data_IF_561713939622
#
_entry.id   IF_561713939622
#
_cell.length_a   1.000
_cell.length_b   1.000
_cell.length_c   1.000
_cell.angle_alpha   90.00
_cell.angle_beta   90.00
_cell.angle_gamma   90.00
#
_symmetry.space_group_name_H-M   'P 1'
#
loop_
_entity.id
_entity.type
_entity.pdbx_description
1 polymer ?
#
# COMPACT_ATOMS: atom_id res chain seq x y z
N UNK A 1 -7.23 9.16 5.54
CA UNK A 1 -6.12 9.75 5.70
C UNK A 1 -6.26 11.47 6.30
N UNK A 2 -6.64 12.28 5.47
CA UNK A 2 -6.63 13.50 6.10
C UNK A 2 -6.94 13.47 7.34
N UNK A 3 -7.42 13.01 7.88
CA UNK A 3 -7.75 13.54 9.29
C UNK A 3 -6.99 12.40 10.21
N UNK A 4 -6.21 11.92 9.72
CA UNK A 4 -5.47 11.05 10.79
C UNK A 4 -4.64 11.99 11.88
N UNK A 5 -4.28 11.63 13.11
CA UNK A 5 -3.67 11.98 13.73
C UNK A 5 -2.20 12.17 13.62
N UNK A 6 -1.49 13.22 14.17
CA UNK A 6 0.01 13.20 14.19
C UNK A 6 0.40 12.18 14.68
N UNK A 7 1.65 11.69 14.40
CA UNK A 7 2.31 10.55 15.39
C UNK A 7 1.61 9.29 14.90
N UNK A 8 0.91 9.07 13.72
CA UNK A 8 0.51 7.78 13.79
C UNK A 8 0.57 6.66 12.70
N UNK A 9 0.97 5.54 12.78
CA UNK A 9 1.56 4.43 11.91
C UNK A 9 0.11 4.20 11.21
N UNK A 10 -0.17 4.25 9.87
CA UNK A 10 -1.11 3.81 9.00
C UNK A 10 -0.51 2.38 8.34
N UNK A 11 -1.33 1.35 8.25
CA UNK A 11 -1.39 0.37 7.83
C UNK A 11 -2.26 0.32 6.09
N UNK A 12 -2.25 0.97 5.43
CA UNK A 12 -3.79 0.53 4.45
C UNK A 12 -3.19 -0.56 3.81
N UNK A 13 -4.41 -1.13 4.23
CA UNK A 13 -4.58 -3.02 3.14
C UNK A 13 -5.24 -2.84 2.50
N UNK A 14 -4.78 -2.64 1.27
CA UNK A 14 -5.90 -3.20 -0.11
C UNK A 14 -6.09 -4.43 -0.22
N UNK A 15 -7.04 -5.13 0.29
CA UNK A 15 -7.28 -6.39 0.29
C UNK A 15 -8.20 -6.32 -0.87
N UNK A 16 -7.94 -6.93 -2.17
CA UNK A 16 -9.56 -7.44 -3.67
C UNK A 16 -9.66 -6.03 -3.60
N UNK A 17 -9.56 -5.00 -4.25
CA UNK A 17 -10.14 -4.29 -5.30
C UNK A 17 -11.07 -4.88 -6.38
N UNK A 18 -11.77 -5.23 -6.33
CA UNK A 18 -12.81 -5.52 -7.55
C UNK A 18 -13.52 -3.87 -7.69
N UNK A 19 -12.66 -3.16 -7.08
CA UNK A 19 -12.89 -1.48 -8.30
C UNK A 19 -11.01 -1.00 -8.24
N UNK A 20 -10.58 -1.28 -8.92
CA UNK A 20 -9.73 -0.06 -9.63
C UNK A 20 -9.86 1.01 -9.57
N UNK A 21 -11.22 0.86 -10.28
CA UNK A 21 -11.78 2.08 -10.84
C UNK A 21 -12.65 2.89 -10.22
N UNK A 22 -12.64 2.90 -8.39
CA UNK A 22 -13.45 3.71 -7.27
C UNK A 22 -12.06 4.21 -6.24
N UNK A 23 -10.89 3.61 -6.84
CA UNK A 23 -9.95 4.60 -6.33
C UNK A 23 -9.91 5.80 -7.32
N UNK A 24 -10.26 6.42 -6.77
CA UNK A 24 -10.10 8.59 -7.11
C UNK A 24 -8.50 9.19 -6.93
N UNK A 25 -8.53 9.79 -7.89
CA UNK A 25 -7.29 10.51 -8.09
C UNK A 25 -6.98 11.36 -6.65
N UNK A 26 -7.75 11.46 -6.01
CA UNK A 26 -7.04 12.63 -4.37
C UNK A 26 -6.90 11.37 -4.30
N UNK A 27 -7.60 10.08 -3.70
CA UNK A 27 -6.96 9.02 -2.68
C UNK A 27 -5.60 8.86 -3.16
N UNK A 28 -5.23 8.49 -4.38
CA UNK A 28 -4.32 8.06 -5.22
C UNK A 28 -3.32 8.97 -4.45
N UNK A 29 -3.15 10.53 -4.91
CA UNK A 29 -2.71 11.47 -4.52
C UNK A 29 -1.95 11.81 -2.63
N UNK A 30 -3.14 11.55 -2.13
CA UNK A 30 -2.92 11.64 -0.59
C UNK A 30 -1.79 9.93 0.06
N UNK A 31 -2.26 9.12 -0.32
CA UNK A 31 -1.44 7.93 -0.30
C UNK A 31 -0.18 8.22 -0.88
N UNK A 32 0.23 8.76 -1.93
CA UNK A 32 1.63 9.38 -2.79
C UNK A 32 1.89 9.91 -1.61
N UNK A 33 1.85 11.10 -0.86
CA UNK A 33 1.93 12.46 0.04
C UNK A 33 2.20 11.91 1.33
N UNK A 34 1.64 10.35 1.06
CA UNK A 34 1.92 9.51 2.62
C UNK A 34 3.86 8.64 1.90
N UNK A 35 4.16 8.86 0.68
CA UNK A 35 5.08 7.93 0.60
C UNK A 35 5.15 6.94 -0.20
N UNK A 36 4.15 6.18 -0.77
CA UNK A 36 4.07 5.38 -1.88
C UNK A 36 4.35 5.99 -2.77
N UNK A 37 5.27 4.52 -3.66
CA UNK A 37 5.38 4.74 -4.71
C UNK A 37 4.72 3.97 -6.01
N UNK A 38 4.39 2.79 -5.66
CA UNK A 38 3.42 1.87 -6.75
C UNK A 38 1.76 2.05 -6.18
N UNK A 39 1.10 3.28 -5.66
CA UNK A 39 -0.13 3.82 -5.78
C UNK A 39 -0.41 4.28 -7.27
N UNK A 40 0.25 4.96 -8.22
CA UNK A 40 0.16 5.27 -9.73
C UNK A 40 0.26 4.60 -10.01
N UNK A 41 0.49 3.26 -9.76
CA UNK A 41 0.95 1.87 -10.79
C UNK A 41 -0.50 1.10 -10.65
N UNK A 42 -1.18 1.46 -9.61
CA UNK A 42 -2.40 0.41 -9.32
C UNK A 42 -3.01 -0.42 -10.38
N UNK A 43 -3.60 -1.35 -10.75
CA UNK A 43 -4.17 -1.38 -11.66
C UNK A 43 -5.38 -2.18 -11.17
N UNK A 44 -6.02 -3.09 -12.00
CA UNK A 44 -7.41 -3.93 -11.80
C UNK A 44 -6.94 -5.27 -11.40
N UNK A 45 -7.41 -5.59 -10.18
CA UNK A 45 -7.08 -6.81 -9.18
C UNK A 45 -5.34 -6.92 -8.94
N UNK A 46 -4.98 -5.78 -8.70
CA UNK A 46 -3.40 -5.69 -7.90
C UNK A 46 -3.67 -6.36 -6.79
N UNK A 47 -2.96 -7.10 -6.48
CA UNK A 47 -2.87 -7.21 -4.76
C UNK A 47 -1.46 -5.89 -4.38
N UNK A 48 -1.76 -5.04 -2.98
CA UNK A 48 -0.66 -4.10 -2.88
C UNK A 48 -0.97 -3.69 -1.50
N UNK A 49 0.15 -3.93 -1.13
CA UNK A 49 0.31 -3.69 0.34
C UNK A 49 1.50 -2.47 0.51
N UNK A 50 1.17 -1.58 1.65
CA UNK A 50 1.73 -0.03 2.08
C UNK A 50 1.44 -0.02 3.57
N UNK A 51 2.76 0.59 4.27
CA UNK A 51 2.64 1.17 5.67
C UNK A 51 3.15 2.39 5.45
N UNK A 52 2.49 3.55 6.01
CA UNK A 52 2.71 4.50 5.94
C UNK A 52 2.92 5.61 7.66
N UNK A 53 3.58 6.39 7.40
CA UNK A 53 3.83 7.21 9.42
C UNK A 53 3.27 8.48 8.93
N UNK A 54 2.30 8.79 9.60
CA UNK A 54 2.03 10.43 9.58
C UNK A 54 2.98 11.05 11.16
N UNK A 55 3.80 12.12 10.59
CA UNK A 55 4.02 12.93 11.34
C UNK A 55 5.95 12.38 11.77
N UNK A 56 6.39 11.31 11.39
CA UNK A 56 7.72 10.83 11.49
C UNK A 56 7.74 9.89 9.94
N UNK A 57 9.01 9.56 10.08
CA UNK A 57 9.87 9.25 8.39
C UNK A 57 9.90 7.67 9.45
N UNK A 58 9.58 6.82 8.05
CA UNK A 58 9.94 5.44 8.78
C UNK A 58 11.80 5.24 7.99
N UNK A 59 12.36 4.25 8.58
CA UNK A 59 13.65 3.74 8.16
C UNK A 59 14.05 3.12 7.14
N UNK A 60 14.63 2.79 6.18
CA UNK A 60 14.81 3.35 4.76
C UNK A 60 14.89 1.41 4.69
N UNK A 61 15.55 0.95 5.77
CA UNK A 61 15.72 -0.33 5.85
C UNK A 61 14.55 -1.54 5.93
N UNK A 62 13.61 -0.49 6.27
CA UNK A 62 12.09 -1.74 6.35
C UNK A 62 11.71 -1.73 4.79
N UNK A 63 10.90 -3.38 4.58
CA UNK A 63 9.84 -3.27 3.34
C UNK A 63 8.62 -2.47 3.70
N UNK A 64 8.34 -1.45 3.20
CA UNK A 64 7.07 -0.32 3.63
C UNK A 64 6.24 -0.95 2.19
N UNK A 65 6.30 -1.25 1.20
CA UNK A 65 5.73 -1.24 0.35
C UNK A 65 6.09 -2.89 -0.64
N UNK A 66 4.76 -3.10 -1.48
CA UNK A 66 4.86 -4.11 -2.68
C UNK A 66 3.46 -4.06 -3.02
N UNK A 67 3.54 -4.63 -4.60
CA UNK A 67 2.77 -4.32 -5.35
C UNK A 67 2.79 -6.03 -6.30
N UNK A 68 1.46 -6.36 -6.66
CA UNK A 68 1.70 -7.81 -7.42
C UNK A 68 0.65 -7.40 -8.20
N UNK A 69 0.96 -7.53 -9.31
CA UNK A 69 -0.28 -7.29 -10.80
C UNK A 69 -0.81 -8.99 -10.89
N UNK A 70 -2.44 -8.49 -11.68
CA UNK A 70 -2.49 -9.43 -12.40
C UNK A 70 -2.33 -9.73 -13.68
N UNK A 71 -1.83 -11.02 -14.03
CA UNK A 71 -1.09 -11.78 -15.16
C UNK A 71 -1.81 -13.15 -15.45
N UNK A 72 -3.00 -12.94 -16.44
CA UNK A 72 -3.39 -14.34 -16.63
C UNK A 72 -2.22 -15.60 -16.93
N UNK A 73 -1.29 -15.33 -17.12
CA UNK A 73 -0.03 -16.50 -17.28
C UNK A 73 0.34 -17.10 -15.61
N UNK A 74 0.58 -16.11 -15.06
CA UNK A 74 1.24 -16.05 -13.59
C UNK A 74 0.18 -16.52 -12.55
N UNK A 75 -1.13 -15.91 -12.51
CA UNK A 75 -2.05 -15.88 -11.30
C UNK A 75 -2.34 -17.43 -10.87
N UNK A 76 -1.98 -17.22 -9.62
CA UNK A 76 -2.40 -17.98 -8.67
C UNK A 76 -3.68 -18.83 -8.52
N UNK A 77 -4.52 -17.93 -8.43
CA UNK A 77 -5.87 -18.23 -8.64
C UNK A 77 -6.38 -17.34 -10.08
N UNK A 78 -7.91 -18.34 -10.10
CA UNK A 78 -8.31 -17.44 -11.29
C UNK A 78 -8.94 -16.22 -11.82
N UNK A 79 -8.01 -15.45 -12.53
CA UNK A 79 -7.82 -14.34 -12.62
C UNK A 79 -7.16 -13.30 -11.25
N UNK A 80 -6.54 -13.94 -10.48
CA UNK A 80 -6.01 -12.95 -9.27
C UNK A 80 -4.58 -13.34 -9.12
N UNK A 81 -3.90 -12.53 -9.04
CA UNK A 81 -1.98 -12.83 -8.57
C UNK A 81 -2.22 -13.50 -7.09
N UNK A 82 -1.00 -13.97 -6.79
CA UNK A 82 -0.55 -14.56 -5.90
C UNK A 82 -0.67 -12.98 -4.68
N UNK A 83 -1.20 -13.75 -3.02
CA UNK A 83 -0.72 -13.05 -2.34
C UNK A 83 0.36 -12.06 -1.92
N UNK A 84 0.48 -11.01 -1.38
CA UNK A 84 1.50 -11.17 -1.02
C UNK A 84 1.74 -9.90 0.68
N UNK A 85 3.33 -10.31 0.82
CA UNK A 85 3.37 -9.98 2.38
C UNK A 85 4.50 -9.21 2.51
N UNK A 86 4.76 -7.97 3.77
CA UNK A 86 6.01 -7.42 3.71
C UNK A 86 5.76 -7.36 5.67
N UNK A 87 7.10 -7.94 5.71
CA UNK A 87 7.50 -8.23 7.29
C UNK A 87 8.34 -7.06 8.20
N UNK A 88 8.83 -6.46 8.99
CA UNK A 88 9.52 -5.76 9.62
C UNK A 88 9.51 -5.49 11.05
N UNK A 89 10.16 -4.29 11.58
CA UNK A 89 10.10 -3.88 12.59
C UNK A 89 10.03 -2.72 12.52
N UNK A 90 9.15 -1.65 13.65
CA UNK A 90 8.93 -0.19 13.11
C UNK A 90 9.28 0.12 14.83
N UNK A 91 10.60 0.65 14.67
CA UNK A 91 11.08 1.39 16.32
C UNK A 91 10.34 2.56 16.53
N UNK A 92 10.02 1.35 17.78
CA UNK A 92 8.89 2.81 18.98
C UNK A 92 9.77 4.40 19.22
N UNK A 93 10.75 4.33 19.18
CA UNK A 93 11.56 5.91 19.49
C UNK A 93 11.18 6.52 18.49
N UNK A 94 10.49 6.26 17.21
CA UNK A 94 10.03 6.96 16.10
C UNK A 94 8.47 7.77 16.15
N UNK A 95 8.17 7.50 16.86
CA UNK A 95 6.70 7.47 17.43
C UNK A 95 6.00 8.91 18.73
#
# INVERSE_FOLDING_TARGET
LSVAPQRALLLPLVHNLLYSEMLKNDAKKLVEELGSKEIKNIQFRSSWVFIAAKGFQLPNNIQREKINHSDQTKNRYKGWPAEIQIEGCIPRNLM
#
